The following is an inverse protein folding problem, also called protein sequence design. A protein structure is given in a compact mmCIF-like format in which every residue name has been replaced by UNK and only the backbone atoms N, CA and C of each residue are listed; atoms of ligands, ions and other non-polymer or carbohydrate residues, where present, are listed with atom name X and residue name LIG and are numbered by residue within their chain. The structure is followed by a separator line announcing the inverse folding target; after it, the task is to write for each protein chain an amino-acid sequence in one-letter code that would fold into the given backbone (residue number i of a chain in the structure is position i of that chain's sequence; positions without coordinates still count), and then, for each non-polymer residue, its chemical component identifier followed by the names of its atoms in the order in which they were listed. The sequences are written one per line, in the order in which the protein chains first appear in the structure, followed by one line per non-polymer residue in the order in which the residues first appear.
data_IF_237960797738
#
_entry.id   IF_237960797738
#
_cell.length_a   1.000
_cell.length_b   1.000
_cell.length_c   1.000
_cell.angle_alpha   90.00
_cell.angle_beta   90.00
_cell.angle_gamma   90.00
#
_symmetry.space_group_name_H-M   'P 1'
#
loop_
_entity.id
_entity.type
_entity.pdbx_description
1 polymer ?
#
# COMPACT_ATOMS: atom_id res chain seq x y z
N UNK A 1 5.82 22.29 2.23
CA UNK A 1 7.28 22.49 1.02
C UNK A 1 8.10 22.10 0.96
N UNK A 2 8.63 21.18 1.58
CA UNK A 2 9.47 19.60 1.19
C UNK A 2 9.45 18.86 -0.03
N UNK A 3 8.04 18.95 -0.26
CA UNK A 3 7.91 18.39 -1.53
C UNK A 3 7.97 18.69 -2.79
N UNK A 4 7.47 20.19 -2.95
CA UNK A 4 7.49 21.22 -3.67
C UNK A 4 9.02 21.17 -4.66
N UNK A 5 9.76 20.90 -3.62
CA UNK A 5 11.60 21.06 -3.86
C UNK A 5 11.94 19.52 -4.52
N UNK A 6 11.15 18.46 -4.58
CA UNK A 6 11.56 17.19 -5.25
C UNK A 6 10.99 17.12 -6.72
N UNK A 7 10.03 17.97 -6.98
CA UNK A 7 9.25 18.01 -8.31
C UNK A 7 7.68 16.68 -8.69
N UNK A 8 7.63 15.79 -7.42
CA UNK A 8 6.70 15.74 -6.95
C UNK A 8 5.56 16.14 -7.28
N UNK A 9 4.72 17.64 -6.89
CA UNK A 9 3.82 17.46 -7.55
C UNK A 9 3.14 18.26 -5.86
N UNK A 10 2.03 19.06 -5.66
CA UNK A 10 1.18 18.51 -4.63
C UNK A 10 0.35 17.48 -4.02
N UNK A 11 0.93 16.93 -2.58
CA UNK A 11 -0.14 15.75 -2.38
C UNK A 11 -1.26 15.80 -2.41
N UNK A 12 -2.40 15.05 -3.52
CA UNK A 12 -3.67 14.99 -2.93
C UNK A 12 -4.26 13.97 -2.88
N UNK A 13 -5.35 13.91 -2.58
CA UNK A 13 -5.87 12.88 -2.20
C UNK A 13 -7.52 12.01 -3.38
N UNK A 14 -7.64 11.19 -3.78
CA UNK A 14 -8.93 10.52 -4.02
C UNK A 14 -9.14 9.51 -3.13
N UNK A 15 -11.12 9.90 -3.60
CA UNK A 15 -11.97 9.20 -2.05
C UNK A 15 -12.50 8.13 -3.21
N UNK A 16 -12.85 6.77 -2.97
CA UNK A 16 -13.65 5.93 -3.49
C UNK A 16 -14.66 5.52 -2.06
N UNK A 17 -15.84 5.02 -2.64
CA UNK A 17 -16.90 4.42 -2.06
C UNK A 17 -16.52 3.14 -1.78
N UNK A 18 -16.68 1.71 -0.70
CA UNK A 18 -16.40 0.35 -0.66
C UNK A 18 -17.88 -0.11 -1.23
N UNK A 19 -17.49 -0.88 -1.97
CA UNK A 19 -18.14 -1.68 -2.84
C UNK A 19 -18.70 -2.90 -1.98
N UNK A 20 -19.45 -3.36 -2.26
CA UNK A 20 -20.34 -4.78 -1.85
C UNK A 20 -19.23 -5.98 -2.84
N UNK A 21 -19.25 -6.83 -2.11
CA UNK A 21 -18.77 -8.22 -3.09
C UNK A 21 -19.10 -8.54 -4.44
N UNK A 22 -17.81 -8.11 -4.95
CA UNK A 22 -18.08 -8.21 -6.67
C UNK A 22 -18.69 -6.95 -7.20
N UNK A 23 -18.64 -5.66 -6.83
CA UNK A 23 -18.53 -4.79 -7.51
C UNK A 23 -17.27 -3.81 -7.16
N UNK A 24 -17.44 -2.77 -8.47
CA UNK A 24 -16.22 -1.96 -8.18
C UNK A 24 -16.22 -0.49 -7.03
N UNK A 25 -15.09 -0.34 -6.29
CA UNK A 25 -14.95 1.31 -5.61
C UNK A 25 -15.40 2.03 -6.65
N UNK A 26 -16.50 3.15 -6.11
CA UNK A 26 -16.94 4.30 -7.32
C UNK A 26 -16.11 5.36 -6.48
N UNK A 27 -15.34 6.10 -7.15
CA UNK A 27 -15.12 7.72 -7.01
C UNK A 27 -16.11 8.34 -6.24
N UNK A 28 -15.76 8.97 -5.44
CA UNK A 28 -16.71 9.99 -4.68
C UNK A 28 -16.12 11.04 -4.08
N UNK A 29 -16.50 12.60 -4.35
CA UNK A 29 -16.05 13.56 -3.71
C UNK A 29 -16.32 13.95 -2.38
N UNK A 30 -15.27 14.60 -1.92
CA UNK A 30 -15.45 14.97 -0.35
C UNK A 30 -16.62 15.39 -0.07
N UNK A 31 -17.24 16.69 -0.74
CA UNK A 31 -18.28 17.08 -0.37
C UNK A 31 -19.91 16.22 -1.00
N UNK A 32 -19.39 15.19 -1.42
CA UNK A 32 -20.65 14.20 -1.87
C UNK A 32 -20.42 13.13 -0.60
N UNK A 33 -19.35 12.76 0.25
CA UNK A 33 -19.33 12.33 1.39
C UNK A 33 -20.31 12.78 2.45
N UNK A 34 -19.40 14.54 2.56
CA UNK A 34 -20.55 14.85 3.88
C UNK A 34 -21.86 15.13 4.14
N UNK A 35 -21.55 16.01 2.53
CA UNK A 35 -23.13 16.59 2.14
C UNK A 35 -23.87 15.70 2.06
N UNK A 36 -24.29 14.12 1.79
CA UNK A 36 -24.90 12.85 1.69
C UNK A 36 -25.13 12.95 3.01
N UNK A 37 -24.55 12.76 4.16
CA UNK A 37 -24.09 12.38 5.44
C UNK A 37 -23.58 11.09 5.28
N UNK A 38 -22.90 10.73 4.87
CA UNK A 38 -22.00 9.48 5.02
C UNK A 38 -21.20 9.16 5.86
N UNK A 39 -20.99 10.17 6.38
CA UNK A 39 -19.68 10.65 6.82
C UNK A 39 -19.99 12.56 7.52
N UNK A 40 -20.27 12.43 8.83
CA UNK A 40 -20.20 14.18 9.82
C UNK A 40 -18.87 14.87 9.11
N UNK A 41 -18.72 16.35 8.78
CA UNK A 41 -17.93 16.54 9.07
C UNK A 41 -16.46 16.48 9.92
N UNK A 42 -16.64 16.89 11.17
CA UNK A 42 -15.30 16.35 11.83
C UNK A 42 -14.62 15.62 11.94
N UNK A 43 -15.99 13.92 11.76
CA UNK A 43 -15.43 12.72 11.74
C UNK A 43 -14.19 12.59 10.29
N UNK A 44 -14.67 13.46 9.21
CA UNK A 44 -14.33 13.47 7.59
C UNK A 44 -12.76 14.01 8.10
N UNK A 45 -12.67 15.49 8.94
CA UNK A 45 -11.71 16.14 8.80
C UNK A 45 -10.27 14.68 9.75
N UNK A 46 -10.89 14.08 10.67
CA UNK A 46 -9.72 13.71 11.30
C UNK A 46 -9.45 12.77 10.48
N UNK A 47 -10.35 11.91 9.89
CA UNK A 47 -9.88 10.66 8.90
C UNK A 47 -8.98 11.50 7.98
N UNK A 48 -9.25 13.08 7.47
CA UNK A 48 -8.09 13.11 6.66
C UNK A 48 -6.74 13.60 7.07
N UNK A 49 -6.89 14.01 8.17
CA UNK A 49 -5.62 14.44 9.15
C UNK A 49 -4.53 13.52 9.26
N UNK A 50 -5.46 12.02 9.98
CA UNK A 50 -4.57 10.86 9.80
C UNK A 50 -3.79 10.74 8.44
N UNK A 51 -5.34 10.19 7.71
CA UNK A 51 -4.29 9.87 6.40
C UNK A 51 -3.25 10.60 5.75
N UNK A 52 -3.26 11.66 6.05
CA UNK A 52 -2.09 12.52 5.50
C UNK A 52 -0.83 12.48 6.71
N UNK A 53 -1.07 12.37 7.79
CA UNK A 53 0.06 12.37 8.79
C UNK A 53 0.78 10.80 8.48
N UNK A 54 -0.27 9.88 8.55
CA UNK A 54 0.19 8.17 7.82
C UNK A 54 1.32 8.39 6.44
N UNK A 55 0.93 9.16 5.41
CA UNK A 55 1.58 9.51 4.35
C UNK A 55 2.76 10.03 4.61
N UNK A 56 2.71 10.92 5.38
CA UNK A 56 4.12 11.93 5.48
C UNK A 56 5.58 11.15 6.33
N UNK A 57 4.59 10.23 6.90
CA UNK A 57 5.13 9.21 7.87
C UNK A 57 6.27 8.41 7.17
N UNK A 58 4.94 7.48 6.13
CA UNK A 58 5.50 6.65 4.82
C UNK A 58 6.42 7.27 4.21
N UNK A 59 6.80 8.28 3.58
CA UNK A 59 7.53 9.12 2.89
C UNK A 59 8.65 9.15 3.43
N UNK A 60 8.97 9.75 4.66
CA UNK A 60 9.89 9.65 5.62
C UNK A 60 10.51 8.34 5.62
N UNK A 61 10.09 7.37 6.02
CA UNK A 61 10.47 6.04 5.75
C UNK A 61 11.13 5.46 4.67
N UNK A 62 10.18 5.56 3.70
CA UNK A 62 10.59 5.54 2.34
C UNK A 62 12.21 6.10 1.99
N UNK A 63 12.17 7.34 2.44
CA UNK A 63 13.15 8.07 2.57
C UNK A 63 14.07 7.94 2.74
N UNK A 64 14.32 7.40 3.89
CA UNK A 64 15.81 6.28 4.72
C UNK A 64 16.47 5.56 4.09
N UNK A 65 15.23 4.74 3.61
CA UNK A 65 15.92 3.60 2.74
C UNK A 65 16.04 3.46 0.98
N UNK A 66 16.64 5.23 0.80
CA UNK A 66 16.32 6.07 -0.77
C UNK A 66 14.58 5.12 -1.48
N UNK A 67 13.97 5.30 -1.48
CA UNK A 67 12.41 5.45 -1.80
C UNK A 67 12.06 6.26 -1.69
N UNK A 68 10.71 6.66 -2.60
CA UNK A 68 10.17 7.21 -2.46
C UNK A 68 8.50 6.73 -2.63
N UNK A 69 7.85 6.86 -1.72
CA UNK A 69 6.30 6.59 -0.98
C UNK A 69 5.28 7.53 -2.63
N UNK A 70 4.71 6.66 -3.58
CA UNK A 70 4.42 7.87 -4.28
C UNK A 70 2.75 8.09 -4.11
N UNK A 71 1.94 7.41 -3.87
CA UNK A 71 0.65 7.27 -3.17
C UNK A 71 0.49 5.66 -2.57
N UNK A 72 -0.81 5.56 -1.58
CA UNK A 72 -1.24 4.28 -0.84
C UNK A 72 -2.60 4.40 -0.52
N UNK A 73 -3.44 3.68 -0.45
CA UNK A 73 -4.77 3.50 -0.11
C UNK A 73 -4.78 3.32 1.29
N UNK A 74 -5.47 3.85 2.12
CA UNK A 74 -6.05 3.74 3.46
C UNK A 74 -7.28 3.28 3.51
N UNK A 75 -8.06 2.41 4.58
CA UNK A 75 -9.27 2.08 5.01
C UNK A 75 -9.34 2.77 6.84
N UNK A 76 -10.34 3.24 6.16
CA UNK A 76 -11.11 3.55 8.13
C UNK A 76 -11.89 2.93 8.53
N UNK A 77 -12.47 2.92 10.12
CA UNK A 77 -13.36 2.24 10.36
C UNK A 77 -13.61 2.90 11.76
N UNK A 78 -14.86 2.90 12.34
CA UNK A 78 -15.47 2.69 13.96
C UNK A 78 -15.52 1.93 14.48
N UNK A 79 -14.88 1.73 15.59
CA UNK A 79 -15.19 0.61 16.24
C UNK A 79 -15.30 1.69 18.22
N UNK A 80 -16.36 1.75 19.11
CA UNK A 80 -16.53 2.03 19.73
C UNK A 80 -16.80 3.57 19.35
N UNK A 81 -16.83 4.26 18.76
CA UNK A 81 -16.81 5.67 18.17
C UNK A 81 -15.59 6.32 18.25
N UNK A 82 -14.55 5.58 18.32
CA UNK A 82 -13.37 5.86 17.75
C UNK A 82 -12.62 5.50 16.23
N UNK A 83 -12.30 6.54 15.28
CA UNK A 83 -11.22 6.24 14.38
C UNK A 83 -10.42 5.02 14.92
N UNK A 84 -10.59 4.30 14.04
CA UNK A 84 -9.36 3.23 13.55
C UNK A 84 -9.02 2.68 12.38
N UNK A 85 -7.50 2.95 12.10
CA UNK A 85 -6.91 2.33 10.73
C UNK A 85 -7.28 0.64 10.56
N UNK A 86 -7.56 0.54 9.42
CA UNK A 86 -8.09 -1.02 8.94
C UNK A 86 -7.75 -1.29 7.68
N UNK A 87 -7.32 -2.34 7.69
CA UNK A 87 -6.44 -3.05 6.69
C UNK A 87 -4.87 -2.74 6.54
N UNK A 88 -4.19 -3.16 5.69
CA UNK A 88 -2.72 -2.76 5.17
C UNK A 88 -2.22 -1.64 5.13
N UNK A 89 -1.06 -0.97 5.74
CA UNK A 89 -0.81 0.09 5.58
C UNK A 89 0.67 0.10 4.74
N UNK A 90 1.25 0.52 3.28
CA UNK A 90 2.92 0.96 3.28
C UNK A 90 3.23 -0.62 2.65
N UNK A 91 1.91 -1.13 2.34
CA UNK A 91 2.53 -2.26 1.48
C UNK A 91 2.99 -2.49 0.13
N UNK A 92 3.40 -3.13 -0.49
CA UNK A 92 3.22 -3.22 -1.95
C UNK A 92 1.67 -3.56 -2.75
N UNK A 93 1.05 -3.97 -2.09
CA UNK A 93 -0.59 -4.48 -2.50
C UNK A 93 -1.07 -2.69 -3.07
N UNK A 94 -0.76 -2.12 -1.30
CA UNK A 94 -1.52 -0.89 -0.82
C UNK A 94 -0.55 0.37 -1.71
N UNK A 95 0.22 0.05 -1.76
CA UNK A 95 1.35 1.54 -2.23
C UNK A 95 1.87 1.47 -3.18
N UNK A 96 2.63 2.47 -4.35
CA UNK A 96 3.46 2.58 -4.59
C UNK A 96 4.91 3.16 -4.31
N UNK A 97 6.31 2.26 -4.67
CA UNK A 97 7.43 2.95 -4.29
C UNK A 97 8.20 2.95 -5.98
N UNK A 98 8.68 4.12 -5.52
CA UNK A 98 10.09 4.34 -7.01
C UNK A 98 11.29 4.34 -6.08
N UNK A 99 12.55 3.84 -6.76
CA UNK A 99 13.60 4.19 -6.71
C UNK A 99 14.22 5.70 -6.44
N UNK A 100 14.63 6.19 -5.72
CA UNK A 100 14.59 7.59 -5.72
C UNK A 100 16.42 8.07 -6.32
N UNK A 101 17.11 6.65 -6.51
CA UNK A 101 18.27 7.03 -7.32
C UNK A 101 18.10 7.44 -8.82
N UNK A 102 17.23 6.78 -9.46
CA UNK A 102 17.37 6.38 -10.70
C UNK A 102 15.78 7.66 -11.35
N UNK A 103 15.25 7.62 -10.40
CA UNK A 103 14.03 8.72 -10.52
C UNK A 103 14.38 10.07 -11.38
N UNK A 104 15.16 11.09 -10.79
CA UNK A 104 15.34 12.01 -11.89
C UNK A 104 16.15 12.17 -13.44
N UNK A 105 17.03 10.72 -13.66
CA UNK A 105 17.31 11.00 -14.84
C UNK A 105 16.32 10.11 -15.60
N UNK A 106 15.86 9.14 -15.29
CA UNK A 106 15.06 8.62 -16.02
C UNK A 106 13.33 9.56 -16.34
N UNK A 107 13.35 10.64 -15.20
CA UNK A 107 12.46 11.27 -16.05
C UNK A 107 12.69 12.48 -16.88
N UNK A 108 14.36 12.63 -16.71
CA UNK A 108 14.55 13.63 -17.79
C UNK A 108 14.46 12.83 -19.06
N UNK A 109 14.82 11.73 -19.09
CA UNK A 109 15.17 10.73 -20.35
C UNK A 109 13.74 10.25 -20.94
N UNK A 110 12.28 10.93 -20.33
CA UNK A 110 11.20 10.88 -20.69
C UNK A 110 10.48 8.83 -20.21
N UNK A 111 11.55 8.44 -19.74
CA UNK A 111 11.20 7.42 -19.27
C UNK A 111 10.84 6.49 -17.65
N UNK A 112 9.77 5.74 -17.81
CA UNK A 112 8.95 5.66 -16.17
C UNK A 112 9.59 4.66 -15.15
N UNK A 113 9.60 5.32 -14.16
CA UNK A 113 10.32 5.34 -12.88
C UNK A 113 10.15 4.07 -12.69
N UNK A 114 11.35 3.57 -11.77
CA UNK A 114 11.97 2.05 -11.31
C UNK A 114 11.04 1.80 -9.98
N UNK A 115 10.27 0.94 -10.32
CA UNK A 115 9.09 0.65 -9.72
C UNK A 115 9.00 -0.47 -8.60
N UNK A 116 8.91 -0.52 -7.36
CA UNK A 116 8.73 -2.09 -6.09
C UNK A 116 7.36 -2.46 -6.09
N UNK A 117 6.77 -2.41 -7.18
CA UNK A 117 5.02 -2.79 -7.12
C UNK A 117 4.74 -3.75 -7.61
N UNK A 118 3.36 -4.43 -7.58
CA UNK A 118 3.08 -5.29 -8.66
C UNK A 118 2.51 -4.70 -9.95
N UNK A 119 2.95 -3.50 -10.12
CA UNK A 119 2.58 -3.13 -11.50
C UNK A 119 3.52 -3.94 -12.69
N UNK A 120 5.11 -4.28 -12.35
CA UNK A 120 5.92 -5.58 -13.07
C UNK A 120 4.91 -6.75 -13.49
N UNK A 121 4.25 -7.28 -12.54
CA UNK A 121 3.42 -8.00 -12.82
C UNK A 121 2.39 -8.11 -13.43
N UNK A 122 1.54 -6.75 -13.44
CA UNK A 122 0.39 -6.37 -13.96
C UNK A 122 1.01 -6.73 -15.74
N UNK A 123 1.88 -5.62 -15.85
CA UNK A 123 2.40 -5.41 -17.39
C UNK A 123 2.36 -6.46 -17.78
N UNK A 124 3.43 -7.56 -17.12
CA UNK A 124 3.33 -9.00 -17.94
C UNK A 124 2.21 -9.85 -17.67
N UNK A 125 1.11 -10.04 -17.13
CA UNK A 125 -0.50 -10.18 -17.15
C UNK A 125 -0.94 -9.58 -18.75
N UNK A 126 -0.71 -8.10 -18.95
CA UNK A 126 -1.87 -7.72 -19.81
C UNK A 126 -0.70 -7.92 -21.25
N UNK A 127 0.58 -8.25 -21.48
CA UNK A 127 1.55 -8.88 -22.03
C UNK A 127 1.03 -10.30 -22.55
N UNK A 128 0.47 -10.83 -22.03
CA UNK A 128 -0.16 -11.94 -22.23
C UNK A 128 -1.93 -12.55 -22.37
N UNK A 129 -2.09 -10.95 -22.44
CA UNK A 129 -3.55 -10.87 -23.35
C UNK A 129 -4.68 -10.78 -21.90
N UNK A 130 -3.96 -10.87 -20.75
CA UNK A 130 -4.75 -10.71 -19.60
C UNK A 130 -5.17 -9.45 -18.85
N UNK A 131 -6.85 -8.98 -19.11
CA UNK A 131 -6.99 -7.65 -18.99
C UNK A 131 -7.52 -7.40 -17.30
N UNK A 132 -7.34 -8.21 -16.25
CA UNK A 132 -8.42 -8.70 -15.29
C UNK A 132 -9.32 -9.59 -15.17
N UNK A 133 -10.33 -10.27 -16.53
CA UNK A 133 -11.46 -10.95 -16.15
C UNK A 133 -11.04 -12.01 -17.61
N UNK A 134 -11.72 -13.53 -16.85
CA UNK A 134 -11.52 -14.42 -18.01
C UNK A 134 -10.67 -15.35 -17.57
N UNK A 135 -9.87 -16.30 -17.78
CA UNK A 135 -8.80 -17.43 -17.56
C UNK A 135 -7.65 -16.67 -17.48
N UNK A 136 -6.97 -17.19 -16.35
CA UNK A 136 -5.27 -16.94 -15.78
C UNK A 136 -4.70 -17.43 -16.83
N UNK A 137 -3.72 -16.45 -17.78
CA UNK A 137 -2.47 -17.05 -18.51
C UNK A 137 -1.53 -17.99 -17.59
N UNK A 138 -1.27 -18.94 -18.04
CA UNK A 138 -0.49 -20.10 -17.01
C UNK A 138 0.97 -19.28 -16.33
N UNK A 139 1.23 -19.81 -15.49
CA UNK A 139 2.00 -18.60 -14.62
C UNK A 139 2.97 -20.06 -14.34
N UNK A 140 4.18 -19.96 -15.20
CA UNK A 140 5.73 -20.89 -14.84
C UNK A 140 6.40 -20.90 -13.71
N UNK A 141 6.76 -21.62 -13.19
CA UNK A 141 7.44 -21.73 -11.59
C UNK A 141 8.76 -20.77 -12.20
N UNK A 142 9.46 -20.59 -12.66
CA UNK A 142 10.49 -19.82 -12.99
C UNK A 142 10.01 -18.31 -13.07
N UNK A 143 8.75 -17.97 -13.68
CA UNK A 143 8.39 -16.55 -13.17
C UNK A 143 7.52 -16.38 -11.76
N UNK A 144 6.95 -17.42 -10.96
CA UNK A 144 6.51 -17.37 -9.91
C UNK A 144 7.90 -17.02 -8.94
N UNK A 145 9.27 -18.00 -9.17
CA UNK A 145 10.07 -17.30 -8.33
C UNK A 145 10.54 -16.32 -8.40
N UNK A 146 10.91 -15.31 -9.86
CA UNK A 146 11.09 -14.41 -10.08
C UNK A 146 10.20 -13.45 -9.09
N UNK A 147 8.96 -13.13 -9.36
CA UNK A 147 8.09 -12.55 -8.70
C UNK A 147 8.14 -12.49 -6.95
N UNK A 148 8.24 -13.92 -6.52
CA UNK A 148 8.46 -14.22 -5.17
C UNK A 148 9.91 -13.68 -4.46
N UNK A 149 11.06 -13.41 -5.21
CA UNK A 149 12.32 -12.40 -5.35
C UNK A 149 11.70 -11.16 -5.06
N UNK A 150 11.55 -10.56 -6.15
CA UNK A 150 10.53 -9.32 -6.22
C UNK A 150 10.28 -8.68 -4.87
N UNK A 151 9.20 -9.82 -4.14
CA UNK A 151 8.64 -9.03 -3.13
C UNK A 151 9.83 -8.94 -1.67
N UNK A 152 10.45 -10.48 -2.03
CA UNK A 152 11.45 -10.60 -0.62
C UNK A 152 11.99 -9.28 -1.27
N UNK A 153 13.03 -9.12 -1.95
CA UNK A 153 13.82 -7.54 -1.99
C UNK A 153 13.35 -6.62 -1.76
N UNK A 154 12.28 -6.07 -2.05
CA UNK A 154 11.38 -4.91 -2.16
C UNK A 154 10.98 -5.12 -0.26
N UNK A 155 10.51 -6.15 0.16
CA UNK A 155 10.28 -5.92 1.40
C UNK A 155 11.29 -5.27 2.46
N UNK A 156 12.69 -6.00 1.87
CA UNK A 156 14.36 -5.62 2.67
C UNK A 156 14.22 -4.22 2.42
N UNK A 157 14.06 -3.71 1.12
CA UNK A 157 14.26 -2.46 0.52
C UNK A 157 13.51 -1.28 1.31
N UNK A 158 12.23 -1.86 1.96
CA UNK A 158 11.04 -1.06 2.53
C UNK A 158 11.47 -0.59 4.20
N UNK A 159 11.73 -2.29 4.61
CA UNK A 159 12.13 -2.17 5.90
C UNK A 159 14.07 -1.70 6.56
N UNK A 160 14.48 -2.21 5.53
CA UNK A 160 15.81 -2.31 5.74
C UNK A 160 16.14 -3.57 6.32
N UNK A 161 15.07 -4.20 6.66
CA UNK A 161 15.15 -5.67 7.85
C UNK A 161 15.57 -6.74 6.80
N UNK A 162 16.67 -7.33 6.74
CA UNK A 162 16.97 -8.71 5.92
C UNK A 162 15.84 -9.53 5.92
N UNK A 163 15.38 -10.02 5.12
CA UNK A 163 14.41 -11.19 4.82
C UNK A 163 15.12 -12.76 5.55
N UNK A 164 14.62 -13.26 6.28
CA UNK A 164 14.78 -14.56 7.18
C UNK A 164 13.73 -15.60 7.09
N UNK A 165 13.79 -16.70 5.93
CA UNK A 165 13.30 -17.84 5.44
C UNK A 165 12.80 -18.33 6.65
N UNK A 166 11.57 -18.62 6.56
CA UNK A 166 10.84 -19.75 7.27
C UNK A 166 10.33 -21.23 6.82
N UNK A 167 11.49 -22.27 6.39
CA UNK A 167 10.73 -23.38 6.19
C UNK A 167 9.80 -23.79 7.09
N UNK A 168 8.95 -24.83 6.28
CA UNK A 168 7.67 -25.69 7.00
C UNK A 168 6.40 -24.72 6.62
N UNK A 169 5.70 -25.85 7.45
CA UNK A 169 3.78 -25.46 7.18
C UNK A 169 3.73 -24.59 7.97
N UNK A 170 3.42 -23.60 6.48
CA UNK A 170 2.70 -22.09 6.81
C UNK A 170 1.71 -21.93 7.72
N UNK A 171 0.66 -23.26 7.50
CA UNK A 171 -0.72 -23.24 8.23
C UNK A 171 -0.26 -23.01 9.98
N UNK A 172 0.57 -24.27 10.14
CA UNK A 172 0.67 -23.88 11.40
C UNK A 172 1.50 -22.97 12.19
N UNK A 173 2.45 -22.48 11.38
CA UNK A 173 3.28 -21.00 11.86
C UNK A 173 2.11 -19.90 12.46
N UNK A 174 0.92 -19.79 11.34
CA UNK A 174 0.20 -19.03 11.16
C UNK A 174 -0.80 -19.30 12.68
N UNK A 175 -1.21 -20.57 12.62
CA UNK A 175 -1.92 -20.85 13.99
C UNK A 175 -1.17 -20.71 15.24
N UNK A 176 0.31 -21.44 15.17
CA UNK A 176 1.05 -20.94 16.56
C UNK A 176 1.27 -19.11 16.92
N UNK A 177 1.41 -18.63 15.40
CA UNK A 177 1.16 -17.08 16.02
C UNK A 177 0.26 -16.46 16.65
N UNK A 178 -0.84 -16.47 15.98
CA UNK A 178 -2.08 -15.94 16.76
C UNK A 178 -2.46 -16.69 18.11
N UNK A 179 -2.26 -17.90 17.86
CA UNK A 179 -2.29 -18.28 19.32
C UNK A 179 -1.54 -17.55 20.46
N UNK A 180 -0.08 -17.35 20.45
CA UNK A 180 0.85 -16.49 21.51
C UNK A 180 0.30 -15.23 20.91
N UNK A 181 -0.65 -14.33 19.91
CA UNK A 181 -0.75 -13.31 20.29
C UNK A 181 -2.19 -13.40 20.84
N UNK A 182 -3.31 -13.94 21.14
CA UNK A 182 -4.54 -14.16 22.00
C UNK A 182 -4.04 -14.38 23.16
N UNK A 183 -2.71 -15.16 23.64
CA UNK A 183 -2.57 -15.51 25.30
C UNK A 183 -1.85 -14.56 25.35
N UNK A 184 -1.38 -13.82 24.76
CA UNK A 184 -0.28 -12.61 25.14
C UNK A 184 -0.07 -11.29 24.26
N UNK A 185 -1.41 -10.34 24.61
CA UNK A 185 -1.47 -9.67 23.47
C UNK A 185 -0.04 -8.48 23.46
N UNK A 186 -0.01 -8.16 22.29
CA UNK A 186 0.91 -6.71 22.12
C UNK A 186 0.53 -5.92 23.44
N UNK A 187 1.32 -5.30 24.08
CA UNK A 187 1.29 -4.02 24.89
C UNK A 187 0.52 -3.00 24.07
N UNK A 188 -0.79 -2.15 24.16
CA UNK A 188 -0.82 -1.27 23.29
C UNK A 188 -0.34 -0.17 24.18
N UNK A 189 1.03 0.78 23.08
CA UNK A 189 1.15 1.81 23.73
C UNK A 189 0.70 2.63 24.26
N UNK A 190 -0.31 3.03 25.57
CA UNK A 190 -0.95 3.97 26.44
C UNK A 190 0.13 5.98 25.79
N UNK A 191 -0.29 6.03 24.71
CA UNK A 191 0.09 7.09 24.09
C UNK A 191 -0.64 8.66 24.88
#
# INVERSE_FOLDING_TARGET
DTFSSRGLGDVYKRQSTKAEKGEHDLPISEKEIVGSGLVDQKLWDEVRDVAFALFTRGQQQASEHGLILVDTKYEFGLCSGKLILVDEIHTLDSSRYWREATYADRLAAGEAPEMLDKEPIRRWLMAQGYKGDGELPPINDDYRVKVARLYVDSVVEITGTPFVSAVGDTKLRVEQALRRYVDEPPRVAQG
#
